data_IF_091037878918
#
_entry.id   IF_091037878918
#
_cell.length_a   1.000
_cell.length_b   1.000
_cell.length_c   1.000
_cell.angle_alpha   90.00
_cell.angle_beta   90.00
_cell.angle_gamma   90.00
#
_symmetry.space_group_name_H-M   'P 1'
#
loop_
_entity.id
_entity.type
_entity.pdbx_description
1 polymer ?
#
# COMPACT_ATOMS: atom_id res chain seq x y z
N UNK A 1 -5.17 -13.50 9.33
CA UNK A 1 -4.00 -12.94 9.20
C UNK A 1 -3.46 -12.20 8.04
N UNK A 2 -3.01 -11.93 7.84
CA UNK A 2 -2.00 -12.05 6.34
C UNK A 2 -0.97 -12.47 6.64
N UNK A 3 -0.46 -13.22 5.13
CA UNK A 3 0.94 -13.09 5.48
C UNK A 3 2.21 -12.75 5.86
N UNK A 4 2.77 -12.73 6.59
CA UNK A 4 4.05 -11.57 6.42
C UNK A 4 5.28 -12.05 5.36
N UNK A 5 5.47 -10.92 4.98
CA UNK A 5 6.24 -10.68 3.82
C UNK A 5 7.84 -11.08 4.19
N UNK A 6 8.76 -11.16 3.44
CA UNK A 6 10.36 -11.09 3.83
C UNK A 6 10.16 -9.68 2.28
N UNK A 7 11.74 -8.61 2.92
CA UNK A 7 12.25 -7.64 2.57
C UNK A 7 12.15 -8.08 0.84
N UNK A 8 12.29 -8.94 0.01
CA UNK A 8 12.66 -9.35 -1.33
C UNK A 8 11.14 -9.41 -1.90
N UNK A 9 10.07 -9.82 -1.46
CA UNK A 9 8.88 -9.70 -1.49
C UNK A 9 8.17 -8.45 -1.77
N UNK A 10 8.35 -7.69 -0.65
CA UNK A 10 7.79 -6.31 -0.36
C UNK A 10 8.73 -5.56 -1.60
N UNK A 11 9.67 -5.16 -1.77
CA UNK A 11 10.71 -4.77 -2.83
C UNK A 11 9.80 -5.28 -4.04
N UNK A 12 9.76 -6.14 -4.49
CA UNK A 12 9.33 -7.20 -5.81
C UNK A 12 7.36 -6.78 -6.10
N UNK A 13 6.65 -6.85 -5.30
CA UNK A 13 5.52 -6.63 -5.07
C UNK A 13 4.53 -5.31 -4.62
N UNK A 14 5.31 -4.40 -3.93
CA UNK A 14 5.27 -3.39 -3.46
C UNK A 14 6.12 -1.99 -3.76
N UNK A 15 6.91 -1.88 -4.37
CA UNK A 15 7.73 -1.05 -4.65
C UNK A 15 6.22 -0.58 -5.93
N UNK A 16 6.67 1.16 -5.20
CA UNK A 16 5.87 2.00 -6.10
C UNK A 16 6.58 2.15 -7.65
N UNK A 17 6.22 1.99 -8.65
CA UNK A 17 6.86 2.40 -9.89
C UNK A 17 6.70 4.16 -10.71
N UNK A 18 7.35 4.71 -10.94
CA UNK A 18 7.09 6.05 -11.32
C UNK A 18 5.39 6.49 -11.85
N UNK A 19 5.25 5.01 -12.61
CA UNK A 19 3.65 5.44 -13.29
C UNK A 19 2.82 5.27 -12.19
N UNK A 20 3.21 4.79 -11.58
CA UNK A 20 1.78 4.18 -10.28
C UNK A 20 2.08 5.35 -9.25
N UNK A 21 3.34 6.36 -9.16
CA UNK A 21 3.26 7.49 -8.51
C UNK A 21 2.27 8.48 -9.29
N UNK A 22 2.52 8.18 -10.80
CA UNK A 22 2.40 9.42 -11.04
C UNK A 22 0.20 9.59 -10.44
N UNK A 23 -0.55 8.02 -10.70
CA UNK A 23 -1.68 7.87 -10.71
C UNK A 23 -1.90 8.66 -9.05
N UNK A 24 -1.24 8.89 -7.88
CA UNK A 24 -1.02 9.26 -6.74
C UNK A 24 -0.95 10.52 -6.67
N UNK A 25 -0.84 11.73 -7.75
CA UNK A 25 -0.45 12.97 -7.57
C UNK A 25 -1.61 13.46 -7.16
N UNK A 26 -2.98 13.57 -7.12
CA UNK A 26 -4.28 13.81 -6.93
C UNK A 26 -4.77 13.51 -5.66
N UNK A 27 -3.86 12.45 -4.76
CA UNK A 27 -4.39 12.52 -3.55
C UNK A 27 -4.09 12.94 -2.19
N UNK A 28 -4.28 12.88 -1.14
CA UNK A 28 -3.14 13.51 0.10
C UNK A 28 -3.59 12.67 1.39
N UNK A 29 -2.37 12.87 2.03
CA UNK A 29 -2.90 11.76 3.38
C UNK A 29 -3.42 10.04 3.66
N UNK A 30 -3.99 9.65 3.96
CA UNK A 30 -4.59 8.37 3.95
C UNK A 30 -5.42 8.26 2.76
N UNK A 31 -6.00 8.74 2.04
CA UNK A 31 -6.53 9.04 0.58
C UNK A 31 -5.46 8.07 -0.43
N UNK A 32 -4.29 8.90 -0.05
CA UNK A 32 -2.84 8.36 -0.70
C UNK A 32 -2.34 6.98 -0.77
N UNK A 33 -2.52 6.97 0.56
CA UNK A 33 -1.49 5.80 0.93
C UNK A 33 -2.64 4.30 0.59
N UNK A 34 -4.20 4.38 0.94
CA UNK A 34 -5.11 3.54 1.05
C UNK A 34 -5.34 3.52 -0.70
N UNK A 35 -5.14 3.99 -1.56
CA UNK A 35 -5.16 3.75 -2.96
C UNK A 35 -3.71 3.24 -3.74
N UNK A 36 -2.57 3.31 -2.64
CA UNK A 36 -1.35 2.95 -3.16
C UNK A 36 -1.02 1.23 -2.83
N UNK A 37 -1.93 1.20 -1.88
CA UNK A 37 -1.95 -0.39 -1.23
C UNK A 37 -3.00 -1.04 -2.03
N UNK A 38 -4.13 -0.39 -2.48
CA UNK A 38 -5.20 -1.18 -3.33
C UNK A 38 -4.48 -1.37 -4.33
N UNK A 39 -3.66 -0.58 -4.93
CA UNK A 39 -3.42 -0.63 -6.32
C UNK A 39 -1.97 -1.55 -6.50
N UNK A 40 -1.23 -2.07 -5.24
CA UNK A 40 -0.02 -3.23 -5.50
C UNK A 40 -1.05 -4.05 -5.15
N UNK A 41 -2.14 -4.58 -4.67
CA UNK A 41 -2.88 -5.27 -4.57
C UNK A 41 -3.24 -6.36 -5.14
N UNK A 42 -4.02 -5.10 -5.98
CA UNK A 42 -4.75 -5.35 -7.17
C UNK A 42 -3.61 -5.68 -8.38
N UNK A 43 -2.76 -5.12 -8.37
CA UNK A 43 -1.72 -5.72 -9.46
C UNK A 43 -1.00 -7.02 -9.11
N UNK A 44 -0.95 -7.32 -7.74
CA UNK A 44 -0.03 -8.50 -7.24
C UNK A 44 -1.25 -9.89 -7.64
N UNK A 45 -2.67 -9.73 -6.82
CA UNK A 45 -3.61 -10.28 -6.78
C UNK A 45 -4.77 -10.75 -7.84
N UNK A 46 -4.71 -9.03 -8.36
CA UNK A 46 -5.93 -9.31 -9.59
C UNK A 46 -7.39 -9.00 -9.84
N UNK A 47 -7.21 -8.82 -7.75
CA UNK A 47 -8.56 -8.09 -7.00
C UNK A 47 -8.43 -7.61 -6.06
N UNK A 48 -9.53 -7.11 -5.82
CA UNK A 48 -9.03 -5.25 -4.52
C UNK A 48 -9.49 -6.27 -3.39
N UNK A 49 -8.78 -5.94 -2.04
CA UNK A 49 -8.99 -6.74 -0.59
C UNK A 49 -10.33 -6.09 -0.42
N UNK A 50 -10.47 -7.37 0.62
CA UNK A 50 -11.73 -7.39 1.41
C UNK A 50 -11.47 -6.31 2.43
N UNK A 51 -10.64 -6.30 2.97
CA UNK A 51 -10.32 -5.04 4.02
C UNK A 51 -8.90 -4.78 4.29
N UNK A 52 -8.41 -3.74 5.40
CA UNK A 52 -6.90 -3.72 5.86
C UNK A 52 -6.57 -4.88 6.44
N UNK A 53 -7.34 -5.77 6.93
CA UNK A 53 -6.46 -7.30 7.23
C UNK A 53 -6.14 -8.04 6.88
N UNK A 54 -6.13 -7.86 4.59
CA UNK A 54 -5.27 -8.46 4.46
C UNK A 54 -4.35 -8.14 4.02
N UNK A 55 -3.72 -6.58 4.80
CA UNK A 55 -2.50 -6.25 4.65
C UNK A 55 -1.65 -6.68 6.00
N UNK A 56 -0.13 -6.76 6.19
CA UNK A 56 0.46 -6.59 6.89
C UNK A 56 1.15 -5.56 7.08
N UNK A 57 1.51 -5.83 8.50
CA UNK A 57 2.47 -4.28 8.99
C UNK A 57 3.05 -3.92 7.82
N UNK A 58 4.12 -4.77 7.81
CA UNK A 58 5.22 -4.77 6.91
C UNK A 58 5.11 -3.92 6.17
N UNK A 59 3.87 -4.23 4.97
CA UNK A 59 3.28 -3.72 3.35
C UNK A 59 3.06 -2.76 3.94
N UNK A 60 2.08 -2.37 4.66
CA UNK A 60 1.80 -0.68 5.17
C UNK A 60 2.93 -0.04 5.87
N UNK A 61 3.97 -0.38 6.38
CA UNK A 61 5.49 0.60 6.47
C UNK A 61 5.97 0.39 5.36
N UNK A 62 6.03 -0.22 4.72
CA UNK A 62 6.91 -0.47 3.30
C UNK A 62 6.39 0.60 2.42
N UNK A 63 4.93 0.45 2.15
CA UNK A 63 4.05 1.32 1.21
C UNK A 63 4.19 2.71 1.84
N UNK A 64 4.18 3.50 2.83
CA UNK A 64 4.23 4.50 3.46
C UNK A 64 5.73 4.82 2.86
N UNK A 65 6.70 4.66 3.57
CA UNK A 65 7.99 4.89 3.15
C UNK A 65 8.39 5.68 1.64
N UNK A 66 7.58 5.34 0.79
CA UNK A 66 7.59 5.67 -0.83
C UNK A 66 6.47 6.81 -1.04
N UNK A 67 5.36 7.09 -0.17
CA UNK A 67 4.39 8.24 -0.09
C UNK A 67 4.59 9.36 0.34
N UNK A 68 5.10 8.97 1.42
CA UNK A 68 5.38 10.25 2.45
C UNK A 68 4.57 10.57 3.69
N UNK A 69 3.77 9.42 4.02
CA UNK A 69 2.50 9.96 4.56
C UNK A 69 2.72 8.83 6.17
N UNK A 70 2.85 9.73 7.18
CA UNK A 70 2.43 9.11 8.34
C UNK A 70 1.46 7.61 8.54
N UNK A 71 2.04 6.05 9.44
CA UNK A 71 1.05 5.07 8.97
C UNK A 71 -0.03 5.12 9.93
N UNK A 72 -0.24 6.47 11.17
CA UNK A 72 -1.02 6.89 12.06
C UNK A 72 -2.05 7.06 11.51
N UNK A 73 -2.10 8.00 9.86
CA UNK A 73 -2.97 8.26 9.00
C UNK A 73 -3.67 7.45 8.48
N UNK A 74 -3.64 6.05 8.10
CA UNK A 74 -4.22 5.00 7.50
C UNK A 74 -5.11 4.59 8.94
N UNK A 75 -5.32 4.59 9.92
CA UNK A 75 -6.57 4.44 10.87
C UNK A 75 -7.77 5.67 10.70
N UNK A 76 -7.74 6.19 9.67
CA UNK A 76 -8.86 6.71 9.32
C UNK A 76 -9.37 5.84 7.94
N UNK A 77 -8.55 5.19 7.46
CA UNK A 77 -9.07 4.32 6.33
C UNK A 77 -9.74 2.70 6.78
N UNK A 78 -11.14 3.08 6.71
CA UNK A 78 -11.95 2.22 7.24
C UNK A 78 -13.24 1.89 5.76
#
# INVERSE_FOLDING_TARGET
>A
MARVLELDELVEHFTLLADETALLRNKAGATRLGFALMLKFFVRAGRFPAGRSEFGDEVVQFVFGQVGVPASELGYYD
#
